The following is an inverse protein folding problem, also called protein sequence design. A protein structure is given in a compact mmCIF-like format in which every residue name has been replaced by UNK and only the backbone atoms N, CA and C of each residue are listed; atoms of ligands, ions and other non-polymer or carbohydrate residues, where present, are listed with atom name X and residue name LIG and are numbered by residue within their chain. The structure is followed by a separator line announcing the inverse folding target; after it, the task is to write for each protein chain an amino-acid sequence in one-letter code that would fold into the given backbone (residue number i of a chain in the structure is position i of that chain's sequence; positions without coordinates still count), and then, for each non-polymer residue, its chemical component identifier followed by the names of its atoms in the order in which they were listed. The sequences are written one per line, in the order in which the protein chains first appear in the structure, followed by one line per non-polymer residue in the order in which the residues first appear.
data_IF_261068122053
#
_entry.id   IF_261068122053
#
_cell.length_a   1.000
_cell.length_b   1.000
_cell.length_c   1.000
_cell.angle_alpha   90.00
_cell.angle_beta   90.00
_cell.angle_gamma   90.00
#
_symmetry.space_group_name_H-M   'P 1'
#
loop_
_entity.id
_entity.type
_entity.pdbx_description
1 polymer ?
#
# COMPACT_ATOMS: atom_id res chain seq x y z
N UNK A 1 -14.40 -0.18 -1.57
CA UNK A 1 -14.97 -1.29 -1.47
C UNK A 1 -15.31 -2.46 -2.51
N UNK A 2 -14.92 -3.91 -2.70
CA UNK A 2 -15.01 -4.77 -3.84
C UNK A 2 -16.41 -4.61 -4.95
N UNK A 3 -17.60 -3.89 -3.98
CA UNK A 3 -18.70 -3.64 -4.47
C UNK A 3 -18.59 -2.43 -5.98
N UNK A 4 -17.94 -1.73 -5.39
CA UNK A 4 -17.64 -0.33 -6.40
C UNK A 4 -16.88 -0.88 -7.79
N UNK A 5 -15.90 -1.81 -7.48
CA UNK A 5 -14.81 -2.68 -8.53
C UNK A 5 -15.66 -3.55 -9.52
N UNK A 6 -16.94 -3.81 -8.15
CA UNK A 6 -17.89 -4.85 -9.45
C UNK A 6 -18.62 -3.83 -10.65
N UNK A 7 -19.40 -2.75 -10.21
CA UNK A 7 -19.75 -2.12 -11.06
C UNK A 7 -18.84 -1.43 -11.63
N UNK A 8 -17.62 -1.39 -11.71
CA UNK A 8 -16.33 -0.12 -12.39
C UNK A 8 -16.64 -1.28 -13.50
N UNK A 9 -16.43 -2.69 -13.34
CA UNK A 9 -16.23 -3.46 -14.19
C UNK A 9 -17.36 -3.46 -14.98
N UNK A 10 -18.69 -3.97 -14.53
CA UNK A 10 -20.06 -3.92 -15.59
C UNK A 10 -20.08 -2.43 -16.21
N UNK A 11 -19.58 -1.35 -15.56
CA UNK A 11 -19.46 -0.08 -16.37
C UNK A 11 -18.64 -0.21 -17.37
N UNK A 12 -17.28 -0.70 -17.64
CA UNK A 12 -16.27 -0.97 -18.55
C UNK A 12 -17.00 -1.47 -19.49
N UNK A 13 -18.03 -3.01 -19.17
CA UNK A 13 -18.73 -4.24 -20.32
C UNK A 13 -19.30 -3.47 -21.41
N UNK A 14 -20.08 -2.63 -20.65
CA UNK A 14 -21.61 -2.22 -21.18
C UNK A 14 -20.93 -0.66 -21.79
N UNK A 15 -20.29 -0.18 -21.32
CA UNK A 15 -19.51 1.70 -22.47
C UNK A 15 -18.47 -0.03 -23.48
N UNK A 16 -17.79 -0.50 -23.21
CA UNK A 16 -17.32 -1.27 -24.57
C UNK A 16 -18.31 -2.07 -25.40
N UNK A 17 -19.30 -2.40 -25.30
CA UNK A 17 -20.07 -2.78 -25.85
C UNK A 17 -20.78 -1.65 -26.62
N UNK A 18 -21.44 -0.81 -25.77
CA UNK A 18 -22.15 0.15 -26.77
C UNK A 18 -21.24 1.47 -27.66
N UNK A 19 -20.32 1.10 -27.18
CA UNK A 19 -19.13 2.46 -27.97
C UNK A 19 -18.34 1.78 -29.35
N UNK A 20 -17.99 0.62 -28.84
CA UNK A 20 -17.31 -0.32 -29.76
C UNK A 20 -18.25 -1.56 -30.78
N UNK A 21 -18.78 -2.10 -30.52
CA UNK A 21 -19.98 -2.83 -31.56
C UNK A 21 -21.48 -2.84 -31.38
N UNK A 22 -22.08 -1.19 -31.04
CA UNK A 22 -22.80 -0.84 -31.35
C UNK A 22 -24.01 -1.75 -29.96
N UNK A 23 -24.06 -2.63 -29.67
CA UNK A 23 -24.39 -3.61 -28.49
C UNK A 23 -24.57 -3.13 -27.25
N UNK A 24 -26.02 -3.76 -26.82
CA UNK A 24 -26.55 -3.13 -25.57
C UNK A 24 -26.31 -4.14 -24.61
N UNK A 25 -25.19 -4.85 -24.00
CA UNK A 25 -25.12 -5.80 -23.50
C UNK A 25 -25.48 -5.87 -22.13
N UNK A 26 -25.59 -4.80 -21.49
CA UNK A 26 -26.24 -4.99 -19.84
C UNK A 26 -27.13 -5.91 -19.45
N UNK A 27 -28.55 -6.18 -20.64
CA UNK A 27 -28.97 -7.25 -20.60
C UNK A 27 -29.07 -8.66 -20.28
N UNK A 28 -27.56 -8.97 -21.13
CA UNK A 28 -27.12 -10.06 -20.66
C UNK A 28 -26.25 -10.44 -19.39
N UNK A 29 -26.06 -9.07 -18.41
CA UNK A 29 -25.66 -9.49 -17.52
C UNK A 29 -26.63 -10.22 -16.37
N UNK A 30 -27.89 -10.54 -16.41
CA UNK A 30 -28.60 -10.90 -15.84
C UNK A 30 -28.80 -12.40 -16.41
N UNK A 31 -29.56 -12.45 -17.97
CA UNK A 31 -30.14 -13.66 -18.67
C UNK A 31 -29.32 -13.48 -20.15
N UNK A 32 -29.37 -14.78 -20.57
CA UNK A 32 -29.09 -14.51 -22.15
C UNK A 32 -29.84 -13.74 -22.93
N UNK A 33 -29.24 -12.67 -23.81
CA UNK A 33 -29.73 -11.29 -24.74
C UNK A 33 -30.82 -11.47 -25.15
N UNK A 34 -32.23 -10.84 -25.41
CA UNK A 34 -33.29 -11.50 -25.81
C UNK A 34 -33.19 -11.14 -27.57
N UNK A 35 -32.44 -10.23 -27.94
CA UNK A 35 -32.57 -10.10 -29.72
C UNK A 35 -31.38 -10.59 -30.36
N UNK A 36 -29.92 -10.19 -29.56
CA UNK A 36 -28.87 -10.33 -30.09
C UNK A 36 -27.79 -11.70 -29.41
N UNK A 37 -27.76 -12.31 -30.23
CA UNK A 37 -27.18 -13.93 -29.81
C UNK A 37 -25.53 -13.49 -29.13
N UNK A 38 -26.15 -12.70 -27.79
CA UNK A 38 -25.26 -12.58 -26.62
C UNK A 38 -25.79 -13.59 -25.73
N UNK A 39 -24.86 -14.55 -25.01
CA UNK A 39 -25.08 -15.45 -24.13
C UNK A 39 -24.62 -14.69 -22.96
N UNK A 40 -25.60 -15.13 -21.84
CA UNK A 40 -25.04 -14.66 -20.50
C UNK A 40 -23.79 -14.97 -19.98
N UNK A 41 -23.33 -16.14 -20.35
CA UNK A 41 -21.94 -16.75 -19.95
C UNK A 41 -21.20 -15.50 -20.28
N UNK A 42 -20.79 -15.20 -22.25
CA UNK A 42 -20.15 -14.24 -22.81
C UNK A 42 -19.85 -13.07 -21.89
N UNK A 43 -20.85 -12.43 -21.48
CA UNK A 43 -21.02 -11.41 -20.53
C UNK A 43 -20.05 -11.35 -19.68
N UNK A 44 -19.95 -12.55 -18.67
CA UNK A 44 -19.18 -12.87 -17.65
C UNK A 44 -17.61 -12.68 -17.80
N UNK A 45 -17.47 -13.19 -19.46
CA UNK A 45 -16.24 -13.88 -20.05
C UNK A 45 -15.19 -12.80 -20.21
N UNK A 46 -16.36 -11.82 -21.07
CA UNK A 46 -15.82 -10.48 -21.57
C UNK A 46 -15.33 -9.43 -20.36
N UNK A 47 -16.09 -9.59 -18.68
CA UNK A 47 -16.39 -8.99 -17.75
C UNK A 47 -14.61 -9.48 -17.53
N UNK A 48 -14.09 -10.57 -17.41
CA UNK A 48 -13.25 -11.30 -16.64
C UNK A 48 -11.73 -10.58 -17.43
N UNK A 49 -12.01 -10.63 -18.30
CA UNK A 49 -10.76 -9.12 -19.05
C UNK A 49 -10.87 -7.88 -18.47
N UNK A 50 -12.01 -7.44 -17.98
CA UNK A 50 -11.33 -6.00 -17.12
C UNK A 50 -11.42 -6.01 -15.70
N UNK A 51 -10.75 -7.73 -15.65
CA UNK A 51 -11.05 -7.84 -13.36
C UNK A 51 -9.62 -7.55 -13.25
N UNK A 52 -8.46 -7.12 -14.75
CA UNK A 52 -7.05 -6.98 -14.13
C UNK A 52 -6.75 -5.56 -14.86
N UNK A 53 -7.57 -4.76 -15.10
CA UNK A 53 -7.63 -3.57 -15.94
C UNK A 53 -7.10 -2.78 -14.60
N UNK A 54 -5.89 -1.30 -14.45
CA UNK A 54 -5.52 -0.51 -14.01
C UNK A 54 -6.28 0.53 -14.60
N UNK A 55 -6.39 1.37 -13.74
CA UNK A 55 -6.76 2.96 -14.31
C UNK A 55 -5.44 3.98 -13.83
N UNK A 56 -4.41 4.02 -14.55
CA UNK A 56 -3.28 4.59 -14.30
C UNK A 56 -3.45 6.35 -14.80
N UNK A 57 -3.42 7.12 -13.58
CA UNK A 57 -3.42 8.46 -14.07
C UNK A 57 -1.95 9.04 -14.64
N UNK A 58 -2.46 9.43 -16.25
CA UNK A 58 -1.94 9.62 -17.07
C UNK A 58 -1.57 11.35 -16.97
N UNK A 59 -0.90 12.01 -16.05
CA UNK A 59 -0.29 13.40 -16.77
C UNK A 59 -0.37 14.01 -17.72
N UNK A 60 -1.50 14.60 -18.52
CA UNK A 60 -1.20 15.38 -19.23
C UNK A 60 -0.63 16.71 -19.05
N UNK A 61 0.99 16.86 -19.47
CA UNK A 61 1.54 17.98 -19.74
C UNK A 61 1.34 18.56 -21.16
N UNK A 62 1.03 19.96 -20.88
CA UNK A 62 1.69 20.97 -21.98
C UNK A 62 2.97 21.09 -22.36
N UNK A 63 3.55 21.21 -23.83
CA UNK A 63 4.80 21.22 -24.64
C UNK A 63 5.37 21.82 -23.74
N UNK A 64 4.87 23.28 -22.87
CA UNK A 64 6.13 24.08 -22.49
C UNK A 64 6.06 23.94 -20.56
N UNK A 65 4.79 22.89 -19.97
CA UNK A 65 4.96 22.23 -18.78
C UNK A 65 6.26 20.98 -18.91
N UNK A 66 6.19 20.42 -20.08
CA UNK A 66 7.32 19.54 -20.52
C UNK A 66 8.99 19.53 -20.21
N UNK A 67 8.93 20.77 -21.12
CA UNK A 67 10.07 21.40 -21.12
C UNK A 67 10.40 22.27 -19.86
N UNK A 68 9.87 22.99 -19.20
CA UNK A 68 10.31 23.14 -18.23
C UNK A 68 10.34 22.40 -17.33
N UNK A 69 9.56 20.91 -17.24
CA UNK A 69 10.13 20.07 -16.18
C UNK A 69 11.71 19.30 -16.33
N UNK A 70 11.99 19.05 -17.66
CA UNK A 70 13.08 18.88 -18.45
C UNK A 70 13.98 19.93 -17.67
N UNK A 71 13.70 20.80 -17.76
CA UNK A 71 15.09 21.95 -17.65
C UNK A 71 15.22 21.82 -15.94
N UNK A 72 14.13 21.66 -15.14
CA UNK A 72 14.10 21.78 -14.25
C UNK A 72 15.02 20.36 -13.11
N UNK A 73 14.81 19.28 -13.91
CA UNK A 73 15.25 18.17 -13.55
C UNK A 73 16.94 18.23 -13.91
N UNK A 74 17.17 18.53 -15.05
CA UNK A 74 18.47 19.12 -15.91
C UNK A 74 19.30 19.65 -14.60
N UNK A 75 18.72 21.17 -13.93
CA UNK A 75 18.88 21.51 -13.28
C UNK A 75 19.82 21.13 -11.56
N UNK A 76 18.54 20.08 -11.04
CA UNK A 76 18.35 19.47 -10.23
C UNK A 76 19.84 18.49 -10.06
N UNK A 77 19.70 17.87 -11.14
CA UNK A 77 20.92 16.59 -11.75
C UNK A 77 22.38 17.38 -11.56
N UNK A 78 22.58 18.90 -12.43
CA UNK A 78 23.58 19.46 -12.18
C UNK A 78 24.30 19.98 -10.63
N UNK A 79 23.44 20.33 -10.13
CA UNK A 79 23.23 20.65 -8.51
C UNK A 79 23.97 19.87 -7.97
N UNK A 80 23.23 18.78 -8.01
CA UNK A 80 23.44 17.18 -6.78
C UNK A 80 24.88 16.54 -7.57
N UNK A 81 25.16 16.92 -8.80
CA UNK A 81 26.74 16.49 -8.91
C UNK A 81 27.94 17.14 -8.42
N UNK A 82 27.37 18.59 -7.88
CA UNK A 82 28.63 19.85 -7.73
C UNK A 82 28.26 19.86 -6.39
N UNK A 83 27.58 18.82 -5.59
CA UNK A 83 28.15 18.59 -4.40
C UNK A 83 28.64 17.91 -3.77
N UNK A 84 30.22 18.60 -3.08
CA UNK A 84 30.86 18.09 -2.80
C UNK A 84 30.88 17.57 -1.45
N UNK A 85 30.45 15.87 -1.23
CA UNK A 85 30.66 15.66 -0.01
C UNK A 85 31.87 15.54 0.73
N UNK A 86 31.80 15.81 2.18
CA UNK A 86 33.03 15.96 2.94
C UNK A 86 33.14 14.87 3.38
N UNK A 87 33.63 13.89 2.90
CA UNK A 87 33.73 12.25 2.96
C UNK A 87 34.37 11.80 4.26
N UNK A 88 35.10 13.09 4.96
CA UNK A 88 35.84 13.25 6.65
C UNK A 88 34.95 13.45 7.30
N UNK A 89 33.92 14.42 7.45
CA UNK A 89 32.18 14.63 8.20
C UNK A 89 31.53 13.66 8.17
N UNK A 90 31.30 13.09 6.71
CA UNK A 90 30.26 12.14 6.65
C UNK A 90 30.74 11.09 7.66
N UNK A 91 31.77 10.06 7.77
CA UNK A 91 32.48 9.16 8.25
C UNK A 91 32.57 9.54 9.70
N UNK A 92 32.96 10.88 9.77
CA UNK A 92 33.13 10.88 11.55
C UNK A 92 31.27 10.87 12.31
N UNK A 93 30.68 11.63 10.94
CA UNK A 93 28.90 11.10 11.75
C UNK A 93 28.61 10.34 11.70
N UNK A 94 29.20 9.25 10.55
CA UNK A 94 28.41 7.90 10.67
C UNK A 94 28.72 7.51 11.75
N UNK A 95 30.53 7.15 12.22
CA UNK A 95 31.12 6.58 13.39
C UNK A 95 30.29 7.10 14.46
N UNK A 96 29.55 8.00 15.05
CA UNK A 96 28.79 8.87 15.95
C UNK A 96 27.38 7.97 15.67
N UNK A 97 26.74 8.12 14.96
CA UNK A 97 25.64 6.81 14.50
C UNK A 97 25.75 5.94 14.80
N UNK A 98 26.58 5.21 14.37
CA UNK A 98 27.08 3.51 14.76
C UNK A 98 27.14 3.47 16.24
N UNK A 99 27.80 4.62 16.90
CA UNK A 99 27.88 4.02 18.24
C UNK A 99 27.06 3.86 19.81
N UNK A 100 25.45 5.17 18.56
CA UNK A 100 24.23 5.27 19.43
C UNK A 100 23.19 4.05 18.51
N UNK A 101 23.13 3.59 17.63
CA UNK A 101 22.90 2.84 16.83
C UNK A 101 22.23 1.74 17.82
N UNK A 102 20.75 1.45 17.89
CA UNK A 102 20.31 0.22 18.50
C UNK A 102 20.42 -1.12 17.69
N UNK A 103 21.25 -2.11 17.73
CA UNK A 103 20.86 -3.35 17.31
C UNK A 103 19.94 -3.97 16.74
N UNK A 104 19.13 -3.05 15.36
CA UNK A 104 18.16 -4.19 15.21
C UNK A 104 18.20 -5.55 15.29
N UNK A 105 17.59 -6.56 15.34
CA UNK A 105 17.48 -7.85 14.45
C UNK A 105 15.94 -8.33 14.36
N UNK A 106 15.91 -8.33 12.59
CA UNK A 106 14.93 -8.81 12.07
C UNK A 106 14.86 -10.28 12.31
N UNK A 107 13.56 -10.58 11.97
CA UNK A 107 12.57 -11.54 12.98
C UNK A 107 11.63 -12.35 11.55
N UNK A 108 11.94 -13.37 11.69
CA UNK A 108 11.19 -13.59 10.09
C UNK A 108 10.04 -14.78 10.59
N UNK A 109 8.83 -14.13 10.06
CA UNK A 109 7.56 -15.18 10.56
C UNK A 109 7.87 -16.36 9.63
N UNK A 110 7.34 -17.13 10.85
CA UNK A 110 7.19 -18.97 10.41
C UNK A 110 5.96 -19.10 9.72
N UNK A 111 4.64 -18.54 10.13
CA UNK A 111 3.30 -18.41 9.56
C UNK A 111 3.01 -17.16 9.17
N UNK A 112 2.17 -17.01 7.71
CA UNK A 112 1.80 -15.31 7.52
C UNK A 112 0.32 -15.49 6.70
N UNK A 113 -0.47 -15.12 7.45
CA UNK A 113 -2.40 -15.07 7.01
C UNK A 113 -2.38 -13.89 6.70
N UNK A 114 -2.99 -13.28 5.45
CA UNK A 114 -4.41 -12.50 5.75
C UNK A 114 -5.44 -12.23 5.05
N UNK A 115 -6.47 -11.73 5.82
CA UNK A 115 -7.74 -12.05 6.02
C UNK A 115 -8.86 -12.08 4.49
N UNK A 116 -7.85 -11.35 3.41
CA UNK A 116 -8.11 -10.72 1.97
C UNK A 116 -6.93 -11.16 1.62
N UNK A 117 -6.10 -10.62 1.88
CA UNK A 117 -4.71 -10.32 0.40
C UNK A 117 -3.76 -11.54 0.61
N UNK A 118 -2.90 -11.13 0.14
CA UNK A 118 -1.66 -12.48 0.06
C UNK A 118 -0.70 -12.12 0.60
N UNK A 119 0.00 -12.71 1.16
CA UNK A 119 1.18 -12.42 1.72
C UNK A 119 2.51 -13.44 1.32
N UNK A 120 3.70 -12.29 1.06
CA UNK A 120 4.92 -13.36 0.55
C UNK A 120 6.33 -12.61 0.67
N UNK A 121 7.40 -13.39 1.68
CA UNK A 121 8.74 -13.42 1.84
C UNK A 121 9.02 -13.38 1.33
N UNK A 122 9.87 -11.82 0.61
CA UNK A 122 10.50 -12.17 0.20
C UNK A 122 12.25 -12.45 0.65
N UNK A 123 13.70 -12.27 -0.40
CA UNK A 123 14.52 -12.36 -0.38
C UNK A 123 15.30 -11.02 0.74
N UNK A 124 14.85 -10.15 0.82
CA UNK A 124 15.38 -9.18 1.66
C UNK A 124 15.10 -9.57 3.51
N UNK A 125 13.81 -10.50 3.74
CA UNK A 125 13.40 -10.66 4.88
C UNK A 125 12.14 -10.07 4.77
N UNK A 126 11.40 -8.49 3.61
CA UNK A 126 10.42 -8.06 4.04
C UNK A 126 8.97 -9.03 3.80
N UNK A 127 7.95 -8.84 3.75
CA UNK A 127 6.70 -8.84 3.79
C UNK A 127 6.09 -8.04 2.47
N UNK A 128 5.85 -9.02 1.46
CA UNK A 128 5.13 -8.21 0.15
C UNK A 128 3.40 -8.39 0.72
N UNK A 129 2.78 -7.61 1.00
CA UNK A 129 1.85 -7.51 0.48
C UNK A 129 1.03 -7.30 -1.01
N UNK A 130 0.24 -8.26 -1.62
CA UNK A 130 -0.78 -7.97 -2.92
C UNK A 130 -1.99 -8.55 -2.48
N UNK A 131 -2.82 -8.80 -3.94
CA UNK A 131 -3.60 -9.32 -3.93
C UNK A 131 -4.75 -8.51 -4.12
N UNK A 132 -6.31 -8.95 -3.51
CA UNK A 132 -7.53 -7.86 -3.36
C UNK A 132 -7.30 -6.97 -2.03
N UNK A 133 -8.27 -5.92 -2.41
CA UNK A 133 -8.31 -4.86 -1.22
C UNK A 133 -9.67 -4.42 -0.50
N UNK A 134 -9.75 -4.49 0.56
CA UNK A 134 -10.90 -4.09 1.67
C UNK A 134 -10.56 -2.59 2.76
N UNK A 135 -11.45 -2.29 3.06
CA UNK A 135 -11.18 -1.69 4.39
C UNK A 135 -10.77 -1.59 4.86
N UNK A 136 -10.66 -3.14 5.04
CA UNK A 136 -9.63 -3.82 6.69
C UNK A 136 -9.06 -4.89 5.93
N UNK A 137 -7.88 -5.15 6.31
CA UNK A 137 -7.33 -6.36 6.31
C UNK A 137 -6.59 -6.49 7.43
N UNK A 138 -6.66 -7.91 7.74
CA UNK A 138 -6.13 -8.48 8.92
C UNK A 138 -4.97 -9.02 8.76
N UNK A 139 -3.63 -8.95 9.06
CA UNK A 139 -2.03 -9.41 9.03
C UNK A 139 -2.06 -10.53 9.84
N UNK A 140 -1.55 -11.64 10.12
CA UNK A 140 -1.39 -12.93 11.20
C UNK A 140 0.07 -13.21 11.14
N UNK A 141 0.96 -12.60 11.84
CA UNK A 141 2.39 -13.58 11.69
C UNK A 141 2.71 -14.20 12.73
N UNK A 142 2.88 -15.19 13.08
CA UNK A 142 3.65 -16.12 13.78
C UNK A 142 4.87 -15.99 13.65
N UNK A 143 5.13 -16.36 15.18
CA UNK A 143 7.23 -16.17 15.45
C UNK A 143 7.63 -17.29 16.03
N UNK A 144 8.47 -17.84 15.83
CA UNK A 144 8.96 -18.99 16.54
C UNK A 144 10.64 -18.63 17.02
N UNK A 145 11.12 -19.21 17.89
CA UNK A 145 12.39 -19.14 18.30
C UNK A 145 12.83 -17.71 18.15
N UNK A 146 12.17 -16.84 19.06
CA UNK A 146 12.42 -15.64 19.20
C UNK A 146 13.39 -15.59 20.03
N UNK A 147 14.52 -14.11 20.14
CA UNK A 147 15.51 -14.46 20.73
C UNK A 147 15.09 -13.83 22.43
N UNK A 148 15.54 -14.08 23.40
CA UNK A 148 14.82 -13.82 24.83
C UNK A 148 14.99 -12.67 25.21
N UNK A 149 14.44 -11.92 26.27
CA UNK A 149 14.54 -10.58 26.55
C UNK A 149 14.21 -9.69 25.40
N UNK A 150 13.16 -9.45 24.03
CA UNK A 150 12.57 -8.54 23.67
C UNK A 150 12.05 -7.85 24.30
N UNK A 151 12.38 -6.74 24.60
CA UNK A 151 11.93 -5.49 25.17
C UNK A 151 11.10 -4.36 24.10
N UNK A 152 11.18 -4.21 22.61
CA UNK A 152 11.00 -3.55 21.84
C UNK A 152 10.31 -4.32 20.65
N UNK A 153 10.12 -3.66 19.82
CA UNK A 153 9.11 -4.41 18.26
C UNK A 153 9.52 -3.25 17.49
N UNK A 154 9.92 -3.05 16.48
CA UNK A 154 10.18 -2.36 15.26
C UNK A 154 9.06 -2.51 14.11
N UNK A 155 8.12 -2.00 13.40
CA UNK A 155 7.37 -2.36 12.24
C UNK A 155 7.84 -1.18 11.18
N UNK A 156 8.36 -1.24 9.97
CA UNK A 156 8.95 -0.59 9.19
C UNK A 156 8.06 -0.80 8.08
N UNK A 157 6.88 0.29 7.48
CA UNK A 157 6.15 -0.01 6.13
C UNK A 157 6.98 0.65 5.64
N UNK A 158 7.81 -0.22 4.21
CA UNK A 158 8.61 -0.16 3.85
C UNK A 158 8.15 0.27 1.75
N UNK A 159 8.34 1.28 1.01
CA UNK A 159 8.13 1.58 -0.43
C UNK A 159 8.82 0.41 -1.25
N UNK A 160 7.69 0.11 -2.38
CA UNK A 160 7.68 -0.88 -3.23
C UNK A 160 7.74 -0.32 -4.75
N UNK A 161 7.89 -0.61 -5.52
CA UNK A 161 7.67 0.15 -6.96
C UNK A 161 6.43 -0.70 -7.29
N UNK A 162 6.06 -1.86 -7.32
CA UNK A 162 5.22 -2.33 -7.43
C UNK A 162 3.95 -2.29 -6.54
N UNK A 163 3.57 -1.57 -5.67
CA UNK A 163 2.90 -0.78 -4.81
C UNK A 163 2.39 0.46 -5.69
N UNK A 164 1.04 1.25 -5.44
CA UNK A 164 0.52 2.53 -6.11
C UNK A 164 1.99 3.34 -5.48
N UNK A 165 1.74 4.08 -6.75
CA UNK A 165 2.73 4.76 -6.53
C UNK A 165 4.23 4.94 -6.01
N UNK A 166 4.66 3.95 -5.50
CA UNK A 166 5.91 3.64 -5.36
C UNK A 166 5.83 3.56 -3.81
N UNK A 167 4.74 4.00 -3.19
CA UNK A 167 4.15 3.68 -1.80
C UNK A 167 4.47 3.07 -0.83
N UNK A 168 4.44 3.05 0.45
CA UNK A 168 4.33 1.58 1.03
C UNK A 168 3.24 0.72 1.70
N UNK A 169 1.78 1.39 1.07
CA UNK A 169 0.67 0.72 1.16
C UNK A 169 -0.25 0.44 0.13
N UNK A 170 -0.74 -0.63 0.02
CA UNK A 170 -2.09 -1.36 -1.13
C UNK A 170 -2.67 -0.09 -1.58
N UNK A 171 -3.24 0.55 -2.68
CA UNK A 171 -4.27 1.30 -2.85
C UNK A 171 -5.79 0.57 -2.20
N UNK A 172 -6.21 1.76 -2.10
CA UNK A 172 -7.66 1.55 -1.66
C UNK A 172 -8.98 2.70 -1.49
N UNK A 173 -9.90 2.28 -2.13
CA UNK A 173 -11.13 3.47 -2.49
C UNK A 173 -11.01 4.61 -2.09
N UNK A 174 -10.83 4.61 -0.76
CA UNK A 174 -10.98 6.19 0.11
C UNK A 174 -10.12 7.11 0.35
N UNK A 175 -8.54 5.93 0.19
CA UNK A 175 -7.35 6.72 0.49
C UNK A 175 -6.26 7.07 -0.11
N UNK A 176 -5.90 8.03 -0.12
CA UNK A 176 -4.53 8.48 -0.69
C UNK A 176 -3.86 6.97 -1.60
N UNK A 177 -3.39 6.87 -3.42
CA UNK A 177 -2.94 5.79 -3.46
C UNK A 177 -1.71 5.44 -2.84
N UNK A 178 -1.07 4.98 -2.77
CA UNK A 178 -0.17 4.12 -1.87
C UNK A 178 0.69 4.75 -0.71
N UNK A 179 -0.95 4.91 -0.13
CA UNK A 179 -1.14 5.39 1.88
C UNK A 179 -1.12 4.03 2.21
N UNK A 180 -0.36 3.77 3.13
CA UNK A 180 -0.14 2.90 4.44
C UNK A 180 -1.54 3.32 5.53
N UNK A 181 -2.43 2.21 5.98
CA UNK A 181 -2.81 2.86 7.58
C UNK A 181 -2.82 1.30 8.42
N UNK A 182 -2.08 2.03 9.37
CA UNK A 182 -2.18 0.61 10.65
C UNK A 182 -3.37 0.91 11.72
N UNK A 183 -4.50 0.43 11.68
CA UNK A 183 -5.51 0.80 12.90
C UNK A 183 -4.96 0.21 14.27
N UNK A 184 -4.38 -0.75 13.85
CA UNK A 184 -4.17 -1.81 15.57
C UNK A 184 -3.31 -2.70 15.12
N UNK A 185 -2.26 -2.59 16.40
CA UNK A 185 -1.34 -3.64 16.25
C UNK A 185 -1.15 -4.67 17.71
N UNK A 186 -1.83 -5.84 17.80
CA UNK A 186 -1.94 -6.80 18.77
C UNK A 186 -0.81 -7.77 18.56
N UNK A 187 0.24 -7.68 20.16
CA UNK A 187 0.92 -8.70 20.32
C UNK A 187 0.42 -9.98 21.69
N UNK A 188 0.55 -11.13 20.73
CA UNK A 188 0.12 -12.47 21.46
C UNK A 188 1.28 -12.92 21.77
N UNK A 189 1.18 -13.47 23.17
CA UNK A 189 2.45 -14.94 23.48
C UNK A 189 1.53 -15.71 24.33
N UNK A 190 2.06 -16.77 24.15
CA UNK A 190 1.47 -17.93 24.76
C UNK A 190 -0.14 -17.55 24.85
N UNK A 191 -0.69 -17.59 23.96
CA UNK A 191 -1.98 -17.37 24.08
C UNK A 191 -2.74 -16.21 24.59
N UNK A 192 -1.89 -14.86 25.13
CA UNK A 192 -1.99 -14.10 26.05
C UNK A 192 -1.89 -12.86 24.86
N UNK A 193 -2.81 -11.71 25.21
CA UNK A 193 -2.44 -10.49 25.15
C UNK A 193 -1.18 -9.60 25.93
N UNK A 194 -0.41 -9.38 25.19
CA UNK A 194 0.64 -8.41 25.70
C UNK A 194 0.57 -7.37 25.59
N UNK A 195 0.51 -6.45 26.60
CA UNK A 195 0.12 -5.27 26.67
C UNK A 195 1.76 -4.30 26.38
N UNK A 196 1.59 -3.73 25.38
CA UNK A 196 2.23 -2.33 24.90
C UNK A 196 1.80 -1.72 25.35
N UNK A 197 3.18 -0.92 26.05
CA UNK A 197 3.01 0.09 27.26
C UNK A 197 3.31 1.69 26.46
N UNK A 198 3.85 1.46 25.26
CA UNK A 198 4.34 3.06 24.68
C UNK A 198 4.43 2.50 22.96
N UNK A 199 4.56 3.71 22.30
CA UNK A 199 4.63 3.52 20.78
C UNK A 199 5.26 4.81 20.31
N UNK A 200 5.82 4.82 19.31
CA UNK A 200 6.63 6.66 18.83
C UNK A 200 6.91 5.83 17.30
N UNK A 201 6.86 6.64 16.61
CA UNK A 201 6.97 6.61 14.91
C UNK A 201 7.91 7.75 14.47
N UNK A 202 8.53 8.00 13.26
CA UNK A 202 9.47 8.25 12.49
C UNK A 202 8.60 9.87 11.74
N UNK A 203 7.24 9.21 11.76
CA UNK A 203 6.69 9.76 10.51
C UNK A 203 5.01 9.55 11.32
N UNK A 204 4.00 10.91 11.28
CA UNK A 204 2.53 10.13 11.47
C UNK A 204 1.94 11.79 10.58
N UNK A 205 1.03 10.92 9.74
CA UNK A 205 0.19 12.16 8.97
C UNK A 205 -0.38 13.38 10.27
N UNK A 206 -0.11 14.07 10.20
CA UNK A 206 -1.40 15.46 10.83
C UNK A 206 -3.15 14.64 10.44
N UNK A 207 -3.57 14.19 11.32
CA UNK A 207 -5.23 14.29 10.84
C UNK A 207 -5.77 15.62 11.24
N UNK A 208 -7.39 15.91 10.35
CA UNK A 208 -7.70 16.90 10.61
C UNK A 208 -9.01 16.37 11.73
N UNK A 209 -9.10 16.12 12.61
CA UNK A 209 -10.11 15.57 13.47
C UNK A 209 -9.46 15.41 15.03
N UNK A 210 -10.24 15.20 16.05
CA UNK A 210 -10.05 15.12 17.36
C UNK A 210 -9.15 14.14 17.99
N UNK A 211 -8.69 12.71 16.79
CA UNK A 211 -7.70 11.70 17.42
C UNK A 211 -5.94 12.60 16.97
N UNK A 212 -5.49 12.23 17.83
CA UNK A 212 -3.58 12.19 17.62
C UNK A 212 -3.39 10.70 16.34
N UNK A 213 -3.42 11.06 15.23
CA UNK A 213 -2.48 10.15 14.92
C UNK A 213 -0.87 9.62 15.17
N UNK A 214 -0.62 8.34 14.95
CA UNK A 214 0.60 7.86 15.34
C UNK A 214 0.65 6.15 15.98
N UNK A 215 1.90 6.47 16.15
CA UNK A 215 1.83 4.82 16.78
C UNK A 215 1.17 4.07 18.15
N UNK A 216 0.75 5.15 18.88
CA UNK A 216 0.33 5.17 19.98
C UNK A 216 -1.51 4.56 19.72
N UNK A 217 -1.81 5.31 18.75
CA UNK A 217 -3.28 5.12 18.22
C UNK A 217 -3.71 3.77 17.40
N UNK A 218 -2.22 3.17 17.07
CA UNK A 218 -2.65 1.59 16.59
C UNK A 218 -2.20 1.21 17.73
N UNK A 219 -2.32 1.47 19.11
CA UNK A 219 -2.60 0.66 20.28
C UNK A 219 -3.81 0.62 21.27
N UNK A 220 -4.45 1.53 20.61
CA UNK A 220 -5.59 2.16 21.54
C UNK A 220 -6.58 1.26 21.66
N UNK A 221 -6.99 0.31 20.66
CA UNK A 221 -8.00 -0.66 20.47
C UNK A 221 -9.41 0.27 19.93
N UNK A 222 -9.31 1.55 19.00
CA UNK A 222 -10.33 1.63 18.15
C UNK A 222 -9.81 1.73 16.74
N UNK A 223 -10.46 1.01 16.20
CA UNK A 223 -10.09 0.45 14.86
C UNK A 223 -10.03 1.99 13.77
N UNK A 224 -10.90 2.87 14.10
CA UNK A 224 -10.94 4.27 13.33
C UNK A 224 -9.68 5.41 13.46
N UNK A 225 -8.86 4.67 15.08
CA UNK A 225 -7.36 5.47 14.69
C UNK A 225 -7.14 4.72 14.09
N UNK A 226 -5.19 5.20 14.04
CA UNK A 226 -4.01 4.78 13.34
C UNK A 226 -2.93 5.49 13.16
N UNK A 227 -1.83 4.86 12.67
CA UNK A 227 -0.58 5.64 12.24
C UNK A 227 -0.34 5.06 11.13
N UNK A 228 -0.56 6.25 10.10
CA UNK A 228 0.02 6.47 8.52
C UNK A 228 1.02 7.10 8.14
N UNK A 229 1.27 6.79 7.39
CA UNK A 229 2.15 7.22 6.26
C UNK A 229 1.86 8.55 5.61
N UNK A 230 1.01 8.56 5.27
CA UNK A 230 0.56 9.81 4.08
C UNK A 230 0.95 11.19 4.19
N UNK A 231 1.63 11.49 3.59
CA UNK A 231 2.56 13.02 3.50
C UNK A 231 3.83 12.88 3.28
N UNK A 232 4.39 11.88 3.45
CA UNK A 232 5.56 11.35 3.11
C UNK A 232 5.89 11.39 1.54
#
# INVERSE_FOLDING_TARGET
PLEFRFYAMVDRVNTTGTAWLGLTLGCAQCHTHKFDPVPHRSYYELMAFMNNTAEPELPLFTPEQKTKKESVEKQIREQLSSLAVDNAKYEAWLKKERATAVPWQTIVPTKMNASIGWLELLEDQSIFASGDTRKHDTYELEFNDLPEGITTLRLEALPDARLPKGGPGRAYYEGPKGDFFLSELRLIADGQVVKLESGSENHAKQWIGSGKPGAMAALDGDLQTGWSASGL
#
